data_IF_539182883858
#
_entry.id   IF_539182883858
#
_cell.length_a   1.000
_cell.length_b   1.000
_cell.length_c   1.000
_cell.angle_alpha   90.00
_cell.angle_beta   90.00
_cell.angle_gamma   90.00
#
_symmetry.space_group_name_H-M   'P 1'
#
loop_
_entity.id
_entity.type
_entity.pdbx_description
1 polymer ?
#
# COMPACT_ATOMS: atom_id res chain seq x y z
N UNK A 1 11.44 44.70 -6.08
CA UNK A 1 10.17 43.70 -6.64
C UNK A 1 10.57 42.01 -6.31
N UNK A 2 9.96 41.79 -5.23
CA UNK A 2 9.62 40.23 -4.60
C UNK A 2 9.19 39.06 -5.49
N UNK A 3 9.66 38.65 -6.00
CA UNK A 3 9.31 37.21 -6.65
C UNK A 3 8.53 36.38 -5.78
N UNK A 4 7.28 36.53 -5.25
CA UNK A 4 6.89 35.88 -4.26
C UNK A 4 6.94 34.16 -4.88
N UNK A 5 8.05 33.17 -3.94
CA UNK A 5 8.03 32.02 -4.53
C UNK A 5 6.77 31.49 -3.65
N UNK A 6 5.69 31.47 -4.19
CA UNK A 6 4.39 30.33 -4.23
C UNK A 6 4.76 29.00 -4.48
N UNK A 7 6.25 28.54 -3.18
CA UNK A 7 5.86 27.40 -3.59
C UNK A 7 4.57 26.26 -3.21
N UNK A 8 4.00 25.69 -4.47
CA UNK A 8 2.75 24.54 -3.79
C UNK A 8 3.23 24.06 -2.66
N UNK A 9 1.92 24.75 -1.62
CA UNK A 9 1.85 24.30 0.00
C UNK A 9 1.24 22.55 -0.26
N UNK A 10 2.44 21.36 0.12
CA UNK A 10 1.66 20.08 0.16
C UNK A 10 0.42 20.17 0.50
N UNK A 11 -0.53 19.89 -0.88
CA UNK A 11 -1.94 19.62 -0.29
C UNK A 11 -2.24 17.86 0.71
N UNK A 12 -2.54 18.66 2.11
CA UNK A 12 -2.52 17.01 3.10
C UNK A 12 -3.72 16.48 2.28
N UNK A 13 -3.49 15.48 1.18
CA UNK A 13 -4.34 14.05 0.91
C UNK A 13 -4.46 12.97 2.02
N UNK A 14 -5.43 13.41 2.51
CA UNK A 14 -6.23 12.42 2.93
C UNK A 14 -6.16 10.91 2.50
N UNK A 15 -5.63 9.88 2.70
CA UNK A 15 -5.30 8.31 1.98
C UNK A 15 -7.39 7.79 2.46
N UNK A 16 -7.75 8.08 0.95
CA UNK A 16 -9.15 7.25 0.81
C UNK A 16 -9.06 5.62 0.71
N UNK A 17 -9.77 4.55 1.75
CA UNK A 17 -9.71 3.69 1.87
C UNK A 17 -10.94 3.20 0.28
N UNK A 18 -10.03 2.58 -0.72
CA UNK A 18 -10.62 2.43 -2.04
C UNK A 18 -11.68 1.58 -1.77
N UNK A 19 -11.66 0.64 -1.02
CA UNK A 19 -12.89 -0.54 -0.72
C UNK A 19 -14.06 0.30 -0.32
N UNK A 20 -13.85 0.80 0.53
CA UNK A 20 -15.26 1.63 1.62
C UNK A 20 -15.57 3.33 1.01
N UNK A 21 -14.76 3.74 0.11
CA UNK A 21 -14.79 5.60 -0.16
C UNK A 21 -14.44 6.67 0.87
N UNK A 22 -14.08 6.22 2.17
CA UNK A 22 -13.80 6.69 2.94
C UNK A 22 -12.77 6.98 3.54
N UNK A 23 -12.48 8.01 4.43
CA UNK A 23 -10.79 7.95 4.83
C UNK A 23 -10.48 6.52 5.78
N UNK A 24 -9.20 6.43 5.99
CA UNK A 24 -8.53 5.22 6.70
C UNK A 24 -8.90 5.96 8.41
N UNK A 25 -9.78 4.94 8.90
CA UNK A 25 -9.92 5.19 10.19
C UNK A 25 -9.13 4.18 10.87
N UNK A 26 -8.15 3.29 10.38
CA UNK A 26 -7.14 2.22 11.29
C UNK A 26 -6.10 2.31 10.68
N UNK A 27 -5.52 2.31 11.91
CA UNK A 27 -3.29 2.23 11.54
C UNK A 27 -3.06 1.68 12.07
N UNK A 28 -1.74 0.81 12.20
CA UNK A 28 -1.08 0.25 13.41
C UNK A 28 -0.79 1.53 14.26
N UNK A 29 -0.80 0.51 15.72
CA UNK A 29 -0.22 1.28 16.91
C UNK A 29 0.77 1.55 16.97
N UNK A 30 1.90 2.27 17.63
CA UNK A 30 3.52 2.24 17.96
C UNK A 30 3.34 0.68 18.41
N UNK A 31 4.23 -0.30 17.99
CA UNK A 31 4.80 -1.55 18.29
C UNK A 31 4.01 -2.52 18.20
N UNK A 32 2.87 -2.11 17.18
CA UNK A 32 2.46 -3.21 16.59
C UNK A 32 3.06 -3.38 15.18
N UNK A 33 3.06 -4.58 15.03
CA UNK A 33 3.80 -4.87 13.55
C UNK A 33 2.62 -6.31 13.33
N UNK A 34 2.74 -6.70 11.71
CA UNK A 34 1.60 -7.68 11.28
C UNK A 34 1.91 -8.48 11.67
N UNK A 35 2.82 -8.86 12.38
CA UNK A 35 2.75 -10.40 13.61
C UNK A 35 2.04 -10.48 14.67
N UNK A 36 2.13 -8.99 15.22
CA UNK A 36 1.18 -8.75 16.89
C UNK A 36 0.01 -8.60 16.61
N UNK A 37 -0.55 -8.18 15.01
CA UNK A 37 -1.80 -7.60 14.90
C UNK A 37 -2.82 -8.66 14.22
N UNK A 38 -2.35 -9.77 13.33
CA UNK A 38 -2.61 -11.05 13.21
C UNK A 38 -2.03 -12.27 13.45
N UNK A 39 -1.82 -12.11 14.69
CA UNK A 39 -1.13 -13.31 15.18
C UNK A 39 -0.48 -14.67 14.66
N UNK A 40 -1.60 -15.81 14.62
CA UNK A 40 -0.98 -17.18 14.21
C UNK A 40 -1.72 -17.17 12.83
N UNK A 41 -2.13 -15.93 12.13
CA UNK A 41 -2.64 -15.90 11.11
C UNK A 41 -1.88 -15.10 10.24
N UNK A 42 -0.61 -14.29 10.44
CA UNK A 42 0.35 -13.34 9.63
C UNK A 42 0.69 -14.09 8.50
N UNK A 43 1.72 -15.09 8.89
CA UNK A 43 2.22 -16.13 8.20
C UNK A 43 1.40 -16.55 6.69
N UNK A 44 0.06 -16.71 7.23
CA UNK A 44 -1.13 -17.19 5.72
C UNK A 44 -1.81 -16.34 5.43
N UNK A 45 -2.01 -15.03 5.79
CA UNK A 45 -2.18 -13.57 5.27
C UNK A 45 -1.37 -13.03 4.04
N UNK A 46 -0.02 -13.07 4.61
CA UNK A 46 0.94 -12.77 3.73
C UNK A 46 1.72 -13.81 2.47
N UNK A 47 1.39 -15.12 2.95
CA UNK A 47 1.35 -16.58 1.73
C UNK A 47 0.36 -15.88 1.23
N UNK A 48 -1.28 -15.56 1.42
CA UNK A 48 -2.22 -15.57 0.62
C UNK A 48 -1.76 -14.66 -0.75
N UNK A 49 -1.30 -13.04 0.19
CA UNK A 49 -1.07 -11.96 -0.67
C UNK A 49 -0.24 -12.25 -1.30
N UNK A 50 1.20 -12.64 -1.15
CA UNK A 50 2.20 -13.18 -2.01
C UNK A 50 1.43 -13.89 -3.47
N UNK A 51 0.71 -14.85 -2.90
CA UNK A 51 0.63 -15.85 -4.33
C UNK A 51 -0.40 -14.86 -5.34
N UNK A 52 -1.67 -14.35 -4.68
CA UNK A 52 -2.24 -13.42 -5.00
C UNK A 52 -1.77 -12.69 -6.52
N UNK A 53 -0.59 -11.50 -5.56
CA UNK A 53 0.07 -10.28 -6.26
C UNK A 53 0.95 -11.27 -7.57
N UNK A 54 1.16 -12.55 -7.20
CA UNK A 54 2.24 -13.14 -8.21
C UNK A 54 1.19 -13.40 -9.51
N UNK A 55 0.41 -14.03 -9.28
CA UNK A 55 -0.74 -14.64 -10.49
C UNK A 55 -1.53 -13.24 -11.48
N UNK A 56 -1.62 -11.98 -9.75
CA UNK A 56 -1.86 -10.91 -10.95
C UNK A 56 -0.61 -10.20 -11.77
N UNK A 57 0.48 -10.79 -11.66
CA UNK A 57 1.58 -10.06 -11.93
C UNK A 57 1.95 -10.72 -13.25
N UNK A 58 2.13 -12.18 -13.19
CA UNK A 58 2.16 -13.12 -14.17
C UNK A 58 1.67 -12.90 -15.13
N UNK A 59 0.84 -12.44 -15.59
CA UNK A 59 -0.08 -12.09 -16.39
C UNK A 59 0.20 -10.81 -18.05
N UNK A 60 1.37 -10.05 -16.61
CA UNK A 60 1.61 -8.76 -17.31
C UNK A 60 2.68 -9.22 -18.16
N UNK A 61 2.90 -8.08 -19.23
CA UNK A 61 4.07 -8.61 -20.61
C UNK A 61 5.29 -8.37 -20.18
N UNK A 62 5.52 -7.60 -19.13
CA UNK A 62 6.61 -6.73 -18.80
C UNK A 62 7.59 -7.61 -17.62
N UNK A 63 6.96 -8.86 -17.32
CA UNK A 63 7.04 -9.53 -16.14
C UNK A 63 7.79 -10.67 -17.04
N UNK A 64 7.00 -11.13 -17.72
CA UNK A 64 7.66 -12.87 -18.53
C UNK A 64 8.91 -11.80 -19.37
N UNK A 65 8.94 -10.68 -20.04
CA UNK A 65 10.40 -10.10 -21.09
C UNK A 65 11.56 -10.00 -19.99
N UNK A 66 11.28 -9.63 -18.58
CA UNK A 66 12.47 -10.14 -17.81
C UNK A 66 12.79 -11.62 -17.13
N UNK A 67 11.86 -12.13 -17.72
CA UNK A 67 12.14 -13.38 -17.26
C UNK A 67 12.35 -14.42 -18.28
N UNK A 68 12.52 -14.15 -19.69
CA UNK A 68 13.25 -14.54 -20.45
C UNK A 68 12.59 -15.19 -22.00
#
# INVERSE_FOLDING_TARGET
>A
MELGSTSPKPEFVIPVNTMKGRAKSSYYAPKQTLESVFERLAATVEACRIILISKYLIDTSSVLDVSG
#
